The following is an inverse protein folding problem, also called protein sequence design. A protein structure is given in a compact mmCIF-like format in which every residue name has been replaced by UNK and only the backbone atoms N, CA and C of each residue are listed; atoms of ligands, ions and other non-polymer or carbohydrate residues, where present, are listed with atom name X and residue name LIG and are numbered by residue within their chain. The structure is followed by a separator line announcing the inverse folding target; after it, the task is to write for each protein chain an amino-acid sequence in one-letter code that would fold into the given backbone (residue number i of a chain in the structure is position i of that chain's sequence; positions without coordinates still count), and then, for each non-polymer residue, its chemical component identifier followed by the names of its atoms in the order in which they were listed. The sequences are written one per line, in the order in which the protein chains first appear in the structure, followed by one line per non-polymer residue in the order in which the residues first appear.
data_IF_688792814226
#
_entry.id   IF_688792814226
#
_cell.length_a   1.000
_cell.length_b   1.000
_cell.length_c   1.000
_cell.angle_alpha   90.00
_cell.angle_beta   90.00
_cell.angle_gamma   90.00
#
_symmetry.space_group_name_H-M   'P 1'
#
loop_
_entity.id
_entity.type
_entity.pdbx_description
1 polymer ?
#
# COMPACT_ATOMS: atom_id res chain seq x y z
N UNK A 1 -42.10 -1.04 19.47
CA UNK A 1 -40.72 -0.69 19.19
C UNK A 1 -40.13 -1.09 17.93
N UNK A 2 -40.40 -0.10 17.27
CA UNK A 2 -39.35 -0.75 15.47
C UNK A 2 -37.88 -0.04 15.57
N UNK A 3 -37.57 -1.38 15.31
CA UNK A 3 -36.40 -1.91 14.98
C UNK A 3 -36.14 -0.67 13.86
N UNK A 4 -35.21 0.69 14.12
CA UNK A 4 -34.55 1.35 12.82
C UNK A 4 -33.65 0.36 11.56
N UNK A 5 -34.59 -0.05 11.10
CA UNK A 5 -34.04 -0.48 10.11
C UNK A 5 -32.81 0.96 9.28
N UNK A 6 -31.40 0.74 9.82
CA UNK A 6 -30.47 1.55 9.66
C UNK A 6 -30.64 1.59 7.86
N UNK A 7 -30.87 2.53 6.83
CA UNK A 7 -30.67 1.96 5.72
C UNK A 7 -29.34 2.36 5.46
N UNK A 8 -28.47 1.12 4.48
CA UNK A 8 -26.89 1.02 4.91
C UNK A 8 -26.58 2.12 4.08
N UNK A 9 -25.80 2.93 4.45
CA UNK A 9 -25.28 4.11 4.10
C UNK A 9 -23.39 3.95 3.71
N UNK A 10 -23.16 4.48 2.18
CA UNK A 10 -21.65 4.66 2.43
C UNK A 10 -21.03 5.53 3.37
N UNK A 11 -20.93 6.50 4.22
CA UNK A 11 -20.52 6.99 5.03
C UNK A 11 -20.39 5.98 6.27
N UNK A 12 -21.41 5.03 6.75
CA UNK A 12 -21.31 4.00 7.04
C UNK A 12 -20.15 3.25 7.25
N UNK A 13 -20.08 2.80 6.05
CA UNK A 13 -19.38 1.75 5.28
C UNK A 13 -18.21 2.23 5.39
N UNK A 14 -17.92 3.48 4.94
CA UNK A 14 -16.34 4.53 4.72
C UNK A 14 -15.97 3.87 6.23
N UNK A 15 -16.30 4.50 7.63
CA UNK A 15 -15.82 4.40 8.12
C UNK A 15 -15.60 2.90 9.22
N UNK A 16 -16.43 2.12 8.88
CA UNK A 16 -16.30 0.38 9.09
C UNK A 16 -14.84 0.19 8.02
N UNK A 17 -14.30 0.68 6.83
CA UNK A 17 -13.36 0.28 6.31
C UNK A 17 -12.24 1.31 7.16
N UNK A 18 -12.44 2.59 7.37
CA UNK A 18 -11.43 3.24 7.95
C UNK A 18 -10.91 2.37 9.80
N UNK A 19 -12.12 1.97 10.36
CA UNK A 19 -11.82 1.45 11.72
C UNK A 19 -11.09 -0.08 11.17
N UNK A 20 -10.60 -0.74 10.25
CA UNK A 20 -10.41 -2.12 9.71
C UNK A 20 -11.51 -3.41 9.99
N UNK A 21 -12.69 -2.99 10.43
CA UNK A 21 -14.28 -3.80 10.07
C UNK A 21 -14.34 -4.27 9.08
N UNK A 22 -13.62 -4.88 7.99
CA UNK A 22 -13.95 -4.92 7.28
C UNK A 22 -14.94 -6.09 6.30
N UNK A 23 -15.39 -6.78 7.26
CA UNK A 23 -16.57 -7.69 7.05
C UNK A 23 -17.66 -7.02 6.94
N UNK A 24 -18.10 -6.03 7.75
CA UNK A 24 -19.51 -5.01 8.53
C UNK A 24 -18.93 -4.39 6.99
N UNK A 25 -17.81 -3.35 6.72
CA UNK A 25 -17.56 -2.91 5.68
C UNK A 25 -18.34 -3.44 3.96
N UNK A 26 -17.54 -4.01 3.84
CA UNK A 26 -17.79 -5.44 2.54
C UNK A 26 -19.96 -5.55 2.55
N UNK A 27 -20.29 -6.04 3.85
CA UNK A 27 -22.01 -6.30 3.92
C UNK A 27 -22.73 -4.86 3.70
N UNK A 28 -22.32 -3.97 4.13
CA UNK A 28 -22.75 -2.72 4.26
C UNK A 28 -22.45 -2.16 2.30
N UNK A 29 -21.74 -1.89 2.46
CA UNK A 29 -21.10 -1.25 0.80
C UNK A 29 -21.92 -2.14 -0.54
N UNK A 30 -21.97 -4.03 -0.33
CA UNK A 30 -23.04 -4.67 -0.70
C UNK A 30 -24.19 -4.29 -0.73
N UNK A 31 -25.18 -3.64 -0.16
CA UNK A 31 -26.37 -3.45 0.10
C UNK A 31 -26.26 -2.11 -0.65
N UNK A 32 -25.12 -1.00 -0.37
CA UNK A 32 -25.28 -0.03 -1.28
C UNK A 32 -25.55 -0.09 -2.77
N UNK A 33 -24.50 -1.21 -3.08
CA UNK A 33 -24.43 -1.17 -4.49
C UNK A 33 -25.77 -1.75 -5.12
N UNK A 34 -26.13 -2.65 -4.33
CA UNK A 34 -27.66 -3.50 -4.91
C UNK A 34 -28.30 -2.30 -5.00
N UNK A 35 -28.70 -1.33 -4.04
CA UNK A 35 -29.33 -0.23 -4.00
C UNK A 35 -29.46 0.75 -5.18
N UNK A 36 -28.06 0.95 -5.37
CA UNK A 36 -27.17 1.82 -6.38
C UNK A 36 -26.19 1.27 -6.84
N UNK A 37 -26.69 0.75 -8.14
CA UNK A 37 -25.54 -0.19 -9.36
C UNK A 37 -24.52 0.33 -9.70
N UNK A 38 -25.08 1.79 -10.18
CA UNK A 38 -23.96 3.11 -10.54
C UNK A 38 -23.31 3.92 -9.74
N UNK A 39 -23.22 3.79 -8.16
CA UNK A 39 -22.18 4.48 -7.61
C UNK A 39 -20.97 4.12 -7.58
N UNK A 40 -19.79 4.73 -8.37
CA UNK A 40 -18.75 4.51 -8.57
C UNK A 40 -17.78 4.63 -7.23
N UNK A 41 -18.14 5.07 -6.12
CA UNK A 41 -17.30 5.83 -4.78
C UNK A 41 -17.71 4.02 -4.45
N UNK A 42 -19.20 3.48 -3.96
CA UNK A 42 -19.11 2.35 -3.02
C UNK A 42 -18.17 1.29 -3.93
N UNK A 43 -18.58 0.95 -5.42
CA UNK A 43 -17.35 0.32 -6.15
C UNK A 43 -16.11 0.49 -6.28
N UNK A 44 -15.82 1.52 -5.95
CA UNK A 44 -14.11 1.65 -5.56
C UNK A 44 -13.79 1.73 -3.87
N UNK A 45 -14.73 1.61 -2.89
CA UNK A 45 -14.43 1.58 -1.42
C UNK A 45 -14.51 -0.07 -1.41
N UNK A 46 -15.65 -1.33 -2.29
CA UNK A 46 -15.42 -2.44 -2.22
C UNK A 46 -14.20 -2.83 -2.79
N UNK A 47 -13.54 -2.25 -3.98
CA UNK A 47 -12.47 -2.39 -4.17
C UNK A 47 -11.35 -2.54 -3.07
N UNK A 48 -11.15 -1.37 -2.82
CA UNK A 48 -9.80 -1.09 -1.48
C UNK A 48 -10.39 -1.72 -0.46
N UNK A 49 -11.08 -2.39 0.09
CA UNK A 49 -11.59 -3.13 1.31
C UNK A 49 -11.11 -4.03 0.54
N UNK A 50 -11.57 -4.84 -0.58
CA UNK A 50 -11.07 -6.56 -1.11
C UNK A 50 -9.49 -6.60 -1.14
N UNK A 51 -8.81 -5.35 -1.78
CA UNK A 51 -7.34 -5.74 -2.02
C UNK A 51 -6.71 -5.79 -0.41
N UNK A 52 -7.28 -4.97 0.52
CA UNK A 52 -6.23 -4.82 1.78
C UNK A 52 -6.89 -6.56 2.47
N UNK A 53 -7.87 -7.06 2.40
CA UNK A 53 -7.96 -8.47 2.48
C UNK A 53 -7.59 -9.36 1.83
N UNK A 54 -6.46 -8.88 0.73
CA UNK A 54 -5.73 -9.93 -0.41
C UNK A 54 -6.85 -10.61 -1.36
N UNK A 55 -8.39 -10.49 -1.18
CA UNK A 55 -9.55 -10.65 -2.35
C UNK A 55 -9.19 -10.60 -3.62
N UNK A 56 -7.63 -10.33 -4.14
CA UNK A 56 -7.76 -9.53 -5.32
C UNK A 56 -8.83 -9.80 -6.90
N UNK A 57 -9.10 -10.75 -7.03
CA UNK A 57 -10.46 -11.31 -7.51
C UNK A 57 -11.31 -10.39 -7.58
N UNK A 58 -11.93 -10.43 -6.52
CA UNK A 58 -13.46 -9.41 -6.06
C UNK A 58 -12.60 -8.11 -6.24
N UNK A 59 -11.96 -7.41 -5.70
CA UNK A 59 -11.06 -6.11 -5.66
C UNK A 59 -10.96 -5.81 -7.18
N UNK A 60 -10.52 -6.53 -8.25
CA UNK A 60 -10.14 -6.35 -9.56
C UNK A 60 -11.70 -5.94 -10.29
N UNK A 61 -12.56 -6.32 -10.09
CA UNK A 61 -13.86 -6.53 -10.49
C UNK A 61 -14.90 -5.28 -9.91
N UNK A 62 -14.45 -4.98 -8.91
CA UNK A 62 -15.32 -3.78 -8.37
C UNK A 62 -14.34 -2.55 -8.70
N UNK A 63 -13.51 -2.73 -9.26
CA UNK A 63 -12.45 -1.58 -9.21
C UNK A 63 -12.42 -1.50 -11.06
N UNK A 64 -13.13 -2.62 -11.37
CA UNK A 64 -13.46 -2.45 -13.29
C UNK A 64 -14.92 -1.82 -13.48
N UNK A 65 -15.84 -1.98 -12.48
CA UNK A 65 -17.03 -1.84 -12.05
C UNK A 65 -16.87 0.15 -11.78
N UNK A 66 -16.27 0.57 -11.10
CA UNK A 66 -15.65 2.26 -10.67
C UNK A 66 -15.22 2.80 -11.81
N UNK A 67 -14.09 2.39 -12.30
CA UNK A 67 -13.46 2.74 -13.55
C UNK A 67 -14.55 2.62 -14.94
N UNK A 68 -15.14 1.67 -14.63
CA UNK A 68 -16.58 1.62 -16.17
C UNK A 68 -17.46 2.60 -15.88
N UNK A 69 -18.05 2.98 -14.62
CA UNK A 69 -18.95 3.87 -14.23
C UNK A 69 -18.98 5.27 -14.76
N UNK A 70 -17.43 5.97 -14.07
CA UNK A 70 -16.46 6.63 -14.14
C UNK A 70 -15.24 6.53 -14.84
N UNK A 71 -15.22 6.88 -16.29
CA UNK A 71 -14.08 6.27 -16.87
C UNK A 71 -13.38 7.71 -17.27
N UNK A 72 -13.48 8.76 -16.87
CA UNK A 72 -12.92 10.12 -16.50
C UNK A 72 -12.27 10.30 -15.63
N UNK A 73 -12.03 9.96 -14.47
CA UNK A 73 -11.70 9.56 -13.40
C UNK A 73 -10.05 9.26 -13.33
N UNK A 74 -9.23 9.83 -13.23
CA UNK A 74 -8.01 9.79 -12.74
C UNK A 74 -7.65 8.95 -11.63
N UNK A 75 -8.42 8.93 -10.54
CA UNK A 75 -8.42 7.83 -9.22
C UNK A 75 -9.06 6.68 -9.60
N UNK A 76 -9.93 6.44 -9.99
CA UNK A 76 -10.24 4.99 -10.70
C UNK A 76 -9.83 4.58 -11.60
N UNK A 77 -8.94 5.11 -12.65
CA UNK A 77 -7.97 4.22 -13.47
C UNK A 77 -7.04 4.26 -12.79
N UNK A 78 -6.01 5.09 -11.64
CA UNK A 78 -4.92 4.45 -10.67
C UNK A 78 -5.30 3.23 -9.52
N UNK A 79 -6.64 3.34 -9.39
CA UNK A 79 -6.78 2.48 -8.70
C UNK A 79 -6.89 0.94 -9.10
N UNK A 80 -7.59 0.99 -10.08
CA UNK A 80 -7.59 -0.61 -11.20
C UNK A 80 -6.81 -0.66 -11.34
N UNK A 81 -5.73 0.16 -12.00
CA UNK A 81 -3.76 -0.55 -11.87
C UNK A 81 -3.20 -1.18 -10.69
N UNK A 82 -3.88 -0.49 -9.77
CA UNK A 82 -2.84 -0.93 -8.63
C UNK A 82 -3.91 -1.99 -8.37
N UNK A 83 -4.71 -2.65 -8.24
CA UNK A 83 -5.63 -3.52 -8.17
C UNK A 83 -4.94 -4.34 -8.93
N UNK A 84 -5.14 -4.96 -10.35
CA UNK A 84 -4.07 -5.64 -11.23
C UNK A 84 -2.53 -5.69 -10.92
N UNK A 85 -1.92 -4.72 -10.37
CA UNK A 85 -0.59 -4.73 -9.89
C UNK A 85 -0.95 -5.62 -8.38
N UNK A 86 -1.29 -5.53 -7.77
CA UNK A 86 -1.45 -6.70 -6.36
C UNK A 86 -1.70 -7.48 -6.98
N UNK A 87 -2.95 -8.12 -7.81
CA UNK A 87 -3.24 -9.47 -8.40
C UNK A 87 -2.02 -9.83 -9.35
N UNK A 88 -1.26 -9.44 -9.85
CA UNK A 88 -0.13 -9.69 -10.73
C UNK A 88 1.25 -10.29 -9.47
N UNK A 89 0.87 -9.78 -8.11
CA UNK A 89 2.11 -9.77 -7.57
C UNK A 89 2.08 -11.33 -6.84
N UNK A 90 0.54 -11.60 -6.89
CA UNK A 90 0.01 -12.95 -6.01
C UNK A 90 0.09 -13.88 -6.63
N UNK A 91 -0.46 -13.83 -8.34
CA UNK A 91 -0.97 -14.65 -8.59
C UNK A 91 -0.13 -15.21 -9.76
N UNK A 92 1.43 -14.99 -9.48
CA UNK A 92 2.35 -15.77 -10.08
C UNK A 92 3.18 -14.60 -11.19
N UNK A 93 4.84 -15.02 -12.00
CA UNK A 93 4.66 -14.82 -12.71
C UNK A 93 3.92 -14.60 -14.69
N UNK A 94 3.11 -16.01 -14.66
CA UNK A 94 2.41 -16.33 -15.67
C UNK A 94 1.04 -15.22 -15.56
N UNK A 95 0.43 -14.92 -14.42
CA UNK A 95 -0.22 -13.68 -14.51
C UNK A 95 -0.01 -12.55 -14.71
N UNK A 96 0.85 -12.45 -13.57
CA UNK A 96 1.67 -10.81 -13.82
C UNK A 96 2.20 -10.23 -15.30
N UNK A 97 2.77 -11.43 -15.94
CA UNK A 97 2.79 -11.12 -17.16
C UNK A 97 1.81 -10.88 -18.24
N UNK A 98 -0.05 -11.66 -18.22
CA UNK A 98 -0.97 -10.83 -18.69
C UNK A 98 -1.71 -9.50 -18.21
N UNK A 99 -0.97 -9.09 -16.86
CA UNK A 99 -1.73 -8.23 -16.11
C UNK A 99 -0.46 -6.91 -16.38
N UNK A 100 0.48 -7.26 -17.09
CA UNK A 100 1.24 -5.49 -16.87
C UNK A 100 1.24 -4.86 -17.58
N UNK A 101 0.20 -4.91 -18.93
CA UNK A 101 -0.22 -4.35 -20.08
C UNK A 101 -0.96 -3.49 -19.42
N UNK A 102 -2.02 -4.15 -19.02
CA UNK A 102 -2.99 -3.15 -18.22
C UNK A 102 -2.60 -2.39 -16.65
N UNK A 103 -1.81 -3.03 -16.19
CA UNK A 103 -1.41 -2.05 -15.35
C UNK A 103 -0.48 -0.96 -15.62
N UNK A 104 0.29 -1.28 -16.97
CA UNK A 104 0.60 0.00 -17.57
C UNK A 104 -0.13 0.95 -17.72
N UNK A 105 -0.98 0.69 -18.60
CA UNK A 105 -2.25 1.61 -19.61
C UNK A 105 -3.23 2.01 -18.79
N UNK A 106 -3.14 1.69 -17.25
CA UNK A 106 -4.25 1.82 -16.52
C UNK A 106 -3.01 3.10 -15.41
N UNK A 107 -2.26 3.37 -15.05
CA UNK A 107 -1.60 4.30 -14.90
C UNK A 107 -1.02 5.26 -15.52
N UNK A 108 -0.62 4.98 -17.38
CA UNK A 108 -0.73 5.65 -18.12
C UNK A 108 -1.98 6.89 -18.42
N UNK A 109 -3.22 6.08 -18.25
CA UNK A 109 -4.39 6.73 -18.52
C UNK A 109 -4.40 7.83 -17.19
N UNK A 110 -4.68 6.95 -16.00
CA UNK A 110 -4.56 8.11 -14.49
C UNK A 110 -3.94 9.48 -15.48
N UNK A 111 -2.48 9.14 -15.79
CA UNK A 111 -1.72 10.44 -15.78
C UNK A 111 -2.03 11.31 -16.93
N UNK A 112 -3.17 10.76 -18.06
CA UNK A 112 -3.25 11.14 -19.11
C UNK A 112 -4.74 11.94 -18.67
N UNK A 113 -5.45 11.55 -17.44
CA UNK A 113 -6.60 12.19 -17.26
C UNK A 113 -6.80 13.81 -16.27
N UNK A 114 -5.12 13.49 -15.33
CA UNK A 114 -4.79 14.32 -14.88
C UNK A 114 -3.55 14.23 -14.78
N UNK A 115 -3.13 15.14 -15.16
CA UNK A 115 -1.67 15.39 -15.31
C UNK A 115 -0.67 15.80 -13.78
N UNK A 116 -2.04 16.39 -13.23
CA UNK A 116 -1.19 16.82 -11.90
C UNK A 116 -1.21 15.56 -10.69
N UNK A 117 -2.00 14.37 -10.77
CA UNK A 117 -1.91 13.47 -10.26
C UNK A 117 -0.42 12.69 -9.42
N UNK A 118 -0.11 13.49 -8.37
CA UNK A 118 1.29 12.65 -8.31
C UNK A 118 1.33 11.56 -7.74
N UNK A 119 0.28 10.63 -7.36
CA UNK A 119 0.07 9.40 -7.04
C UNK A 119 -0.20 8.58 -8.26
N UNK A 120 -0.68 9.05 -9.70
CA UNK A 120 -0.59 8.43 -10.76
C UNK A 120 1.10 8.45 -11.56
N UNK A 121 1.72 9.65 -11.20
CA UNK A 121 2.76 10.07 -11.53
C UNK A 121 4.24 9.17 -10.76
N UNK A 122 3.62 9.00 -9.52
CA UNK A 122 4.70 8.65 -8.95
C UNK A 122 4.69 6.89 -9.28
N UNK A 123 3.51 6.18 -9.37
CA UNK A 123 2.82 4.95 -9.88
C UNK A 123 3.35 4.77 -10.99
N UNK A 124 3.56 5.23 -12.16
CA UNK A 124 4.02 5.43 -13.17
C UNK A 124 5.50 5.25 -13.35
N UNK A 125 5.92 6.24 -12.78
CA UNK A 125 7.68 6.22 -12.83
C UNK A 125 7.77 5.26 -12.15
N UNK A 126 7.58 4.42 -10.87
CA UNK A 126 7.73 3.79 -10.07
C UNK A 126 7.77 2.46 -11.27
N UNK A 127 7.07 1.93 -11.89
CA UNK A 127 6.51 1.33 -12.61
C UNK A 127 7.13 0.41 -14.25
N UNK A 128 7.79 2.26 -14.20
CA UNK A 128 8.83 2.18 -15.40
C UNK A 128 10.30 2.08 -14.67
N UNK A 129 10.66 2.40 -13.32
CA UNK A 129 11.80 1.85 -12.78
C UNK A 129 11.82 0.19 -12.56
N UNK A 130 10.80 -0.82 -12.17
CA UNK A 130 11.13 -2.16 -11.91
C UNK A 130 10.79 -2.94 -13.37
N UNK A 131 9.54 -2.36 -14.10
CA UNK A 131 9.05 -3.39 -14.85
C UNK A 131 10.37 -3.40 -16.26
N UNK A 132 10.49 -5.11 -16.72
CA UNK A 132 11.82 -4.90 -17.42
C UNK A 132 11.26 -4.04 -19.15
N UNK A 133 12.30 -3.75 -19.74
CA UNK A 133 12.30 -2.91 -20.86
C UNK A 133 11.18 -3.60 -21.85
N UNK A 134 11.22 -4.86 -22.03
CA UNK A 134 10.41 -5.52 -22.95
C UNK A 134 8.87 -5.54 -22.64
N UNK A 135 8.60 -5.46 -21.62
CA UNK A 135 7.28 -5.03 -20.71
C UNK A 135 6.91 -3.88 -20.53
N UNK A 136 7.43 -2.83 -21.57
CA UNK A 136 7.34 -1.01 -21.14
C UNK A 136 8.16 -0.39 -19.96
N UNK A 137 8.89 -0.94 -19.36
CA UNK A 137 9.65 -0.28 -18.05
C UNK A 137 10.72 0.47 -18.90
N UNK A 138 11.66 1.20 -18.05
CA UNK A 138 12.75 2.18 -18.79
C UNK A 138 13.06 2.98 -17.48
N UNK A 139 14.16 2.81 -17.89
CA UNK A 139 14.71 4.18 -16.02
C UNK A 139 14.64 5.61 -17.26
N UNK A 140 14.80 5.73 -18.35
CA UNK A 140 15.05 6.88 -19.24
C UNK A 140 13.09 7.45 -18.98
N UNK A 141 12.57 6.87 -19.11
CA UNK A 141 10.84 7.44 -18.80
C UNK A 141 10.41 7.66 -17.67
N UNK A 142 11.24 6.94 -16.44
CA UNK A 142 10.94 7.14 -15.60
C UNK A 142 11.36 8.31 -14.82
N UNK A 143 12.56 8.99 -15.39
CA UNK A 143 13.31 10.39 -15.56
C UNK A 143 12.83 11.46 -16.33
N UNK A 144 11.71 10.65 -17.23
CA UNK A 144 11.05 11.92 -18.29
C UNK A 144 10.30 12.68 -17.28
N UNK A 145 9.80 11.54 -16.25
CA UNK A 145 8.12 12.01 -15.43
C UNK A 145 9.10 12.90 -13.98
N UNK A 146 10.15 12.84 -13.55
CA UNK A 146 10.66 13.67 -12.44
C UNK A 146 10.51 14.97 -12.54
N UNK A 147 10.74 15.90 -13.85
CA UNK A 147 10.77 17.36 -13.75
C UNK A 147 9.02 17.94 -13.25
N UNK A 148 8.09 16.88 -13.55
CA UNK A 148 6.55 17.03 -13.68
C UNK A 148 6.28 16.95 -12.00
N UNK A 149 6.84 15.65 -11.77
CA UNK A 149 6.72 15.28 -9.92
C UNK A 149 7.49 16.33 -9.14
N UNK A 150 8.41 17.18 -9.76
CA UNK A 150 9.48 17.67 -9.04
C UNK A 150 8.58 19.17 -8.74
N UNK A 151 7.76 19.53 -9.63
CA UNK A 151 7.07 20.94 -9.59
C UNK A 151 6.06 20.56 -8.75
N UNK A 152 5.22 19.38 -8.68
CA UNK A 152 3.96 19.49 -7.51
C UNK A 152 4.73 18.82 -6.41
N UNK A 153 5.30 17.97 -6.61
CA UNK A 153 6.12 17.86 -4.97
C UNK A 153 7.55 17.23 -4.75
N UNK A 154 8.32 18.24 -4.47
CA UNK A 154 10.08 17.81 -5.14
C UNK A 154 10.48 16.73 -4.71
N UNK A 155 10.08 16.06 -3.10
CA UNK A 155 10.23 15.02 -2.64
C UNK A 155 10.36 13.63 -3.18
N UNK A 156 9.09 13.60 -4.25
CA UNK A 156 8.61 12.54 -4.81
C UNK A 156 9.63 12.42 -6.24
N UNK A 157 9.72 13.59 -6.82
CA UNK A 157 10.48 13.60 -8.23
C UNK A 157 11.92 13.02 -7.69
N UNK A 158 12.54 13.83 -6.54
CA UNK A 158 14.02 13.20 -5.95
C UNK A 158 14.12 11.72 -5.96
N UNK A 159 12.52 11.19 -4.96
CA UNK A 159 12.60 9.63 -5.15
C UNK A 159 12.50 9.10 -6.49
N UNK A 160 12.16 9.62 -7.51
CA UNK A 160 12.10 8.67 -8.72
C UNK A 160 13.49 8.93 -9.50
N UNK A 161 14.13 9.80 -9.18
CA UNK A 161 15.54 9.92 -9.86
C UNK A 161 16.60 9.19 -9.03
N UNK A 162 16.62 8.90 -7.99
CA UNK A 162 17.49 8.17 -7.11
C UNK A 162 17.11 6.75 -7.34
N UNK A 163 15.54 6.02 -7.61
CA UNK A 163 15.25 5.05 -7.90
C UNK A 163 15.35 4.28 -9.44
N UNK A 164 15.76 5.60 -10.38
CA UNK A 164 16.22 5.14 -11.73
C UNK A 164 17.40 5.04 -11.67
N UNK A 165 18.64 5.93 -10.84
CA UNK A 165 19.78 5.42 -11.14
C UNK A 165 20.36 4.82 -10.12
N UNK A 166 19.68 4.19 -9.08
CA UNK A 166 20.21 2.58 -8.52
C UNK A 166 19.28 1.69 -9.42
N UNK A 167 18.69 1.80 -10.21
CA UNK A 167 18.62 0.48 -11.06
C UNK A 167 19.81 0.68 -11.99
N UNK A 168 19.79 1.57 -12.46
CA UNK A 168 20.89 1.26 -13.82
C UNK A 168 22.83 1.65 -12.82
N UNK A 169 22.39 1.24 -11.59
CA UNK A 169 23.87 0.81 -10.89
C UNK A 169 24.46 2.26 -10.76
N UNK A 170 24.06 3.17 -10.82
CA UNK A 170 24.87 4.66 -10.88
C UNK A 170 24.40 5.18 -9.22
N UNK A 171 24.79 4.34 -8.08
CA UNK A 171 24.71 4.47 -6.97
C UNK A 171 25.13 5.91 -6.83
N UNK A 172 26.35 6.36 -6.76
CA UNK A 172 26.68 8.22 -6.44
C UNK A 172 25.39 9.28 -7.12
N UNK A 173 24.73 8.85 -8.05
CA UNK A 173 23.76 9.44 -8.27
C UNK A 173 22.34 9.35 -7.25
N UNK A 174 22.27 7.90 -7.03
CA UNK A 174 21.21 7.32 -5.97
C UNK A 174 21.49 7.76 -4.73
N UNK A 175 22.50 7.76 -4.55
CA UNK A 175 22.71 8.43 -2.94
C UNK A 175 22.42 9.48 -2.71
N UNK A 176 23.11 10.49 -3.77
CA UNK A 176 22.64 12.19 -3.74
C UNK A 176 21.16 12.34 -3.88
N UNK A 177 20.41 11.69 -4.82
CA UNK A 177 19.09 12.10 -4.66
C UNK A 177 18.29 11.86 -4.00
N UNK A 178 18.60 9.95 -3.35
CA UNK A 178 17.94 9.93 -1.94
C UNK A 178 17.91 10.84 -0.66
N UNK A 179 18.97 11.62 -0.70
CA UNK A 179 20.12 12.59 0.65
C UNK A 179 18.73 13.57 0.05
N UNK A 180 18.61 14.51 -0.95
CA UNK A 180 17.70 15.71 -1.44
C UNK A 180 16.20 15.31 -1.40
N UNK A 181 15.60 14.28 -1.14
CA UNK A 181 14.02 13.79 -0.98
C UNK A 181 14.43 13.96 0.27
N UNK A 182 15.56 13.44 1.20
CA UNK A 182 15.31 13.55 2.95
C UNK A 182 15.53 14.70 3.65
N UNK A 183 16.36 15.56 2.78
CA UNK A 183 16.41 17.10 3.27
C UNK A 183 15.01 17.94 2.54
N UNK A 184 14.27 17.70 1.46
CA UNK A 184 12.98 18.45 1.39
C UNK A 184 12.24 17.98 1.84
N UNK A 185 11.74 16.67 2.61
CA UNK A 185 10.48 16.04 3.14
C UNK A 185 10.78 15.80 4.75
N UNK A 186 11.72 15.51 4.95
CA UNK A 186 12.24 15.30 6.37
C UNK A 186 10.51 14.63 6.94
N UNK A 187 10.50 13.53 6.80
CA UNK A 187 9.49 12.54 6.61
C UNK A 187 9.86 11.00 6.83
N UNK A 188 9.28 10.22 7.69
CA UNK A 188 8.99 8.96 7.65
C UNK A 188 9.18 8.46 6.20
N UNK A 189 8.49 8.47 5.36
CA UNK A 189 8.38 8.34 3.95
C UNK A 189 9.65 8.19 3.54
N UNK A 190 10.25 9.58 3.55
CA UNK A 190 11.91 9.64 2.94
C UNK A 190 12.76 8.64 3.75
N UNK A 191 12.79 8.52 5.04
CA UNK A 191 13.51 7.16 5.54
C UNK A 191 13.42 5.81 5.44
N UNK A 192 11.68 5.43 5.38
CA UNK A 192 11.58 4.30 4.40
C UNK A 192 12.35 4.02 3.13
N UNK A 193 12.65 5.04 2.05
CA UNK A 193 12.63 4.64 0.64
C UNK A 193 14.31 4.80 0.82
N UNK A 194 15.19 5.37 1.74
CA UNK A 194 16.73 4.96 2.04
C UNK A 194 16.62 3.72 2.60
N UNK A 195 15.74 3.05 3.34
CA UNK A 195 16.07 1.97 4.40
C UNK A 195 15.49 1.09 2.92
N UNK A 196 14.82 1.16 2.06
CA UNK A 196 14.37 0.10 0.57
C UNK A 196 15.97 0.09 -0.05
N UNK A 197 16.23 1.14 -0.23
CA UNK A 197 17.59 1.59 -1.35
C UNK A 197 18.32 0.89 -0.43
N UNK A 198 19.02 1.28 0.58
CA UNK A 198 20.02 0.07 1.13
C UNK A 198 19.68 -0.98 1.74
N UNK A 199 18.49 -1.71 1.49
CA UNK A 199 18.16 -3.13 1.61
C UNK A 199 18.50 -3.38 -0.10
N UNK A 200 18.10 -3.17 -1.02
CA UNK A 200 18.70 -3.36 -2.47
C UNK A 200 19.90 -3.55 -2.44
N UNK A 201 20.78 -2.43 -2.05
CA UNK A 201 22.31 -2.40 -1.65
C UNK A 201 22.85 -3.62 -1.34
N UNK A 202 22.06 -4.26 -0.24
CA UNK A 202 22.82 -5.43 0.75
C UNK A 202 22.99 -4.93 1.70
N UNK A 203 23.09 -3.87 2.44
CA UNK A 203 23.27 -2.32 3.20
C UNK A 203 22.52 -2.92 4.66
N UNK A 204 22.48 -4.07 4.78
CA UNK A 204 21.45 -4.39 6.39
C UNK A 204 21.58 -3.63 7.10
N UNK A 205 22.46 -2.97 8.04
CA UNK A 205 22.56 -2.34 8.49
C UNK A 205 22.52 -1.25 8.87
N UNK A 206 22.61 -0.57 7.74
CA UNK A 206 22.22 0.90 7.44
C UNK A 206 21.11 1.56 7.15
N UNK A 207 20.64 -0.01 6.69
CA UNK A 207 18.72 -0.28 6.15
C UNK A 207 17.82 -0.27 7.81
N UNK A 208 18.58 -0.84 8.41
CA UNK A 208 17.84 -1.13 9.76
C UNK A 208 17.85 -0.01 10.82
N UNK A 209 19.26 0.90 10.44
CA UNK A 209 19.22 2.41 11.01
C UNK A 209 18.00 3.79 10.51
N UNK A 210 17.95 3.66 9.19
CA UNK A 210 16.94 4.01 8.57
C UNK A 210 15.82 3.87 8.79
N UNK A 211 15.04 2.53 8.87
CA UNK A 211 13.98 2.15 9.74
C UNK A 211 13.72 2.44 11.00
N UNK A 212 14.01 2.27 11.92
CA UNK A 212 14.16 2.99 13.07
C UNK A 212 14.34 4.39 12.91
N UNK A 213 14.91 5.24 12.22
CA UNK A 213 14.55 6.25 12.27
C UNK A 213 13.32 7.12 11.59
N UNK A 214 12.93 5.89 10.56
CA UNK A 214 11.16 6.61 10.32
C UNK A 214 10.65 6.34 11.23
N UNK A 215 10.78 5.20 11.67
CA UNK A 215 9.69 5.12 13.07
C UNK A 215 9.70 6.03 13.99
N UNK A 216 10.58 7.18 14.29
CA UNK A 216 10.82 7.94 15.15
C UNK A 216 10.84 9.44 14.77
N UNK A 217 10.36 9.62 13.39
CA UNK A 217 9.77 10.59 12.79
C UNK A 217 8.38 10.70 12.42
N UNK A 218 8.09 9.50 12.25
CA UNK A 218 6.39 9.63 11.68
C UNK A 218 5.44 10.43 12.77
N UNK A 219 6.11 10.68 14.24
CA UNK A 219 5.21 11.35 14.84
C UNK A 219 3.89 10.72 15.45
N UNK A 220 3.09 11.16 15.36
CA UNK A 220 1.59 10.50 15.51
C UNK A 220 1.24 10.20 14.07
N UNK A 221 1.78 10.11 13.07
CA UNK A 221 1.35 9.82 12.13
C UNK A 221 1.81 8.22 12.34
N UNK A 222 1.20 6.84 11.84
CA UNK A 222 1.38 5.35 11.92
C UNK A 222 1.91 4.46 10.54
N UNK A 223 1.49 5.37 9.85
CA UNK A 223 1.86 4.47 8.55
C UNK A 223 3.03 4.17 8.37
N UNK A 224 3.68 4.83 8.11
CA UNK A 224 4.94 5.02 7.62
C UNK A 224 5.99 4.37 8.51
N UNK A 225 5.52 3.94 9.84
CA UNK A 225 5.92 3.44 11.32
C UNK A 225 5.78 1.94 11.20
N UNK A 226 4.53 1.76 10.42
CA UNK A 226 4.08 0.09 9.74
C UNK A 226 5.21 -0.33 9.07
N UNK A 227 5.40 0.65 7.74
CA UNK A 227 6.19 -0.35 6.62
C UNK A 227 7.69 0.21 6.87
N UNK A 228 8.20 0.37 7.85
CA UNK A 228 9.45 0.79 8.41
C UNK A 228 9.90 -0.55 9.39
N UNK A 229 8.49 -0.96 10.48
CA UNK A 229 8.48 -1.90 11.56
C UNK A 229 8.25 -3.14 10.24
N UNK A 230 7.89 -3.33 9.28
CA UNK A 230 7.82 -4.71 8.61
C UNK A 230 9.22 -4.63 8.23
N UNK A 231 10.01 -3.99 7.16
CA UNK A 231 11.34 -3.87 7.39
C UNK A 231 12.66 -4.37 8.00
N UNK A 232 12.62 -3.96 9.67
CA UNK A 232 12.96 -4.52 10.11
C UNK A 232 12.72 -6.01 10.75
N UNK A 233 11.52 -6.20 10.48
CA UNK A 233 10.95 -7.70 10.79
C UNK A 233 11.68 -8.72 9.64
N UNK A 234 11.36 -8.11 8.30
CA UNK A 234 12.12 -8.97 6.98
C UNK A 234 13.90 -9.00 7.13
N UNK A 235 14.50 -8.25 8.05
CA UNK A 235 15.41 -8.46 8.22
C UNK A 235 15.88 -9.20 8.89
N UNK A 236 15.19 -9.01 10.37
CA UNK A 236 15.29 -9.75 11.44
C UNK A 236 15.74 -9.21 12.31
N UNK A 237 15.68 -7.77 12.18
CA UNK A 237 16.90 -6.96 13.38
C UNK A 237 15.94 -5.70 13.71
N UNK A 238 16.12 -5.43 15.04
CA UNK A 238 15.45 -4.44 15.74
C UNK A 238 13.82 -4.86 16.14
N UNK A 239 13.82 -6.24 16.19
CA UNK A 239 12.25 -6.73 16.38
C UNK A 239 11.47 -6.32 17.51
N UNK A 240 12.26 -6.35 18.58
CA UNK A 240 11.53 -5.13 19.90
C UNK A 240 10.98 -3.57 19.04
N UNK A 241 11.86 -3.32 18.61
CA UNK A 241 11.43 -1.87 17.89
C UNK A 241 10.18 -1.93 16.98
N UNK A 242 10.33 -2.81 16.02
CA UNK A 242 8.99 -3.45 15.20
C UNK A 242 7.35 -3.00 15.90
N UNK A 243 7.64 -4.20 16.94
CA UNK A 243 6.42 -4.70 17.85
C UNK A 243 6.03 -3.83 18.77
N UNK A 244 7.07 -3.36 18.73
CA UNK A 244 6.60 -1.66 19.81
C UNK A 244 6.04 -0.79 18.95
N UNK A 245 5.91 -0.72 17.59
CA UNK A 245 5.82 0.16 16.82
C UNK A 245 4.23 0.12 16.23
N UNK A 246 3.97 -1.38 16.47
CA UNK A 246 2.78 -2.15 15.54
C UNK A 246 1.96 -2.06 16.90
N UNK A 247 2.33 -1.95 18.11
CA UNK A 247 1.44 -1.79 19.38
C UNK A 247 0.90 -0.37 19.65
N UNK A 248 2.08 0.48 19.18
CA UNK A 248 1.57 1.92 19.32
C UNK A 248 1.23 2.33 18.20
N UNK A 249 0.55 1.42 17.30
CA UNK A 249 -0.51 1.90 15.98
C UNK A 249 -1.91 1.28 16.76
N UNK A 250 -1.84 0.78 17.40
CA UNK A 250 -3.63 0.27 18.45
C UNK A 250 -4.10 1.69 18.84
N UNK A 251 -3.28 2.40 19.64
CA UNK A 251 -3.30 3.56 20.55
C UNK A 251 -3.27 5.16 19.60
N UNK A 252 -2.91 4.93 18.38
CA UNK A 252 -2.85 6.22 17.44
C UNK A 252 -3.84 6.73 16.79
N UNK A 253 -4.63 8.30 16.81
CA UNK A 253 -5.64 8.65 16.23
C UNK A 253 -5.33 8.13 14.49
N UNK A 254 -3.75 8.06 13.82
CA UNK A 254 -3.79 7.82 12.47
C UNK A 254 -4.16 6.37 11.82
N UNK A 255 -5.14 5.69 12.82
CA UNK A 255 -5.83 4.38 12.05
C UNK A 255 -6.08 4.82 10.74
N UNK A 256 -5.49 4.64 9.43
CA UNK A 256 -6.41 4.80 8.30
C UNK A 256 -6.78 3.46 7.58
N UNK A 257 -7.77 3.76 6.31
CA UNK A 257 -8.28 3.05 5.66
C UNK A 257 -6.34 2.14 5.15
N UNK A 258 -5.71 3.08 4.59
CA UNK A 258 -4.33 1.99 3.71
C UNK A 258 -3.61 1.51 4.60
N UNK A 259 -3.78 1.14 6.13
CA UNK A 259 -3.12 0.10 7.13
C UNK A 259 -4.31 -0.39 7.75
N UNK A 260 -4.98 -0.93 7.20
CA UNK A 260 -6.21 -1.57 8.39
C UNK A 260 -5.43 -2.06 9.51
N UNK A 261 -6.47 -1.78 10.96
CA UNK A 261 -6.07 -2.62 12.15
C UNK A 261 -5.91 -4.13 11.76
N UNK A 262 -6.74 -4.95 11.21
CA UNK A 262 -6.36 -6.10 11.39
C UNK A 262 -5.45 -6.93 10.39
N UNK A 263 -4.94 -6.02 9.45
CA UNK A 263 -3.76 -6.19 9.07
C UNK A 263 -2.22 -6.23 10.15
N UNK A 264 -2.27 -5.14 10.88
CA UNK A 264 -1.73 -4.63 11.81
C UNK A 264 -1.12 -6.09 12.88
N UNK A 265 -2.56 -6.56 13.28
CA UNK A 265 -2.35 -7.63 14.32
C UNK A 265 -2.01 -8.50 13.74
N UNK A 266 -2.13 -8.79 12.47
CA UNK A 266 -1.50 -10.03 11.19
C UNK A 266 -0.27 -9.45 11.40
N UNK A 267 0.32 -8.31 11.33
CA UNK A 267 2.05 -8.22 11.16
C UNK A 267 2.60 -8.68 12.66
N UNK A 268 1.82 -7.94 13.17
CA UNK A 268 2.74 -8.53 15.06
C UNK A 268 1.86 -9.53 15.39
N UNK A 269 1.16 -10.30 15.10
CA UNK A 269 1.24 -12.07 15.01
C UNK A 269 2.85 -12.47 14.30
N UNK A 270 2.97 -12.29 13.04
CA UNK A 270 4.08 -12.86 12.05
C UNK A 270 5.13 -12.27 12.97
N UNK A 271 5.50 -11.26 13.91
CA UNK A 271 7.02 -10.71 14.05
C UNK A 271 6.65 -11.83 15.63
N UNK A 272 5.52 -12.29 16.50
CA UNK A 272 5.97 -12.64 17.90
C UNK A 272 6.18 -14.01 17.19
N UNK A 273 5.47 -14.46 15.83
CA UNK A 273 5.91 -15.82 15.79
C UNK A 273 7.58 -16.33 15.70
N UNK A 274 8.03 -15.30 14.48
CA UNK A 274 9.25 -15.44 14.14
C UNK A 274 10.01 -15.50 15.29
N UNK A 275 10.01 -14.67 16.66
CA UNK A 275 10.60 -14.10 17.80
C UNK A 275 10.55 -15.15 18.65
N UNK A 276 9.64 -16.23 18.58
CA UNK A 276 9.56 -17.47 19.73
C UNK A 276 7.85 -17.15 20.28
N UNK A 277 7.30 -15.86 20.48
CA UNK A 277 6.09 -15.71 21.10
C UNK A 277 4.71 -16.45 20.20
N UNK A 278 4.75 -17.70 20.39
CA UNK A 278 3.42 -18.09 20.10
C UNK A 278 2.13 -18.38 20.22
N UNK A 279 1.82 -18.26 21.70
CA UNK A 279 0.86 -17.65 22.56
C UNK A 279 0.41 -16.02 22.03
N UNK A 280 1.28 -15.11 22.03
CA UNK A 280 1.65 -13.76 21.27
C UNK A 280 0.99 -13.87 19.90
N UNK A 281 1.31 -14.64 19.42
CA UNK A 281 1.13 -14.93 18.04
C UNK A 281 0.14 -15.08 17.60
N UNK A 282 -0.62 -16.25 18.22
CA UNK A 282 -2.21 -16.93 17.90
C UNK A 282 -3.27 -15.71 18.68
N UNK A 283 -2.65 -14.83 19.21
CA UNK A 283 -3.64 -14.02 19.88
C UNK A 283 -3.96 -12.89 19.22
N UNK A 284 -2.99 -12.18 18.39
CA UNK A 284 -2.98 -11.38 17.24
C UNK A 284 -3.98 -11.72 16.39
N UNK A 285 -3.44 -13.06 15.96
CA UNK A 285 -4.35 -13.50 14.83
C UNK A 285 -5.50 -13.54 15.12
N UNK A 286 -6.23 -14.12 15.67
CA UNK A 286 -7.38 -14.31 16.44
C UNK A 286 -7.62 -12.80 16.34
N UNK A 287 -6.87 -11.52 16.76
CA UNK A 287 -7.85 -10.27 16.89
C UNK A 287 -8.38 -9.46 15.41
N UNK A 288 -6.92 -9.95 14.33
CA UNK A 288 -7.33 -9.94 12.88
C UNK A 288 -8.75 -10.64 12.44
N UNK A 289 -8.90 -12.18 12.75
CA UNK A 289 -9.98 -12.77 12.22
C UNK A 289 -11.15 -12.10 12.66
N UNK A 290 -10.80 -11.22 13.95
CA UNK A 290 -12.33 -10.95 14.50
C UNK A 290 -12.74 -9.58 13.79
N UNK A 291 -12.02 -9.49 12.84
CA UNK A 291 -12.06 -7.87 12.34
C UNK A 291 -12.25 -7.91 10.81
N UNK A 292 -11.73 -9.09 10.11
CA UNK A 292 -11.80 -9.62 8.52
C UNK A 292 -11.42 -11.10 9.00
N UNK A 293 -12.93 -11.74 8.99
CA UNK A 293 -12.58 -13.36 9.64
C UNK A 293 -12.54 -14.42 8.04
N UNK A 294 -12.00 -14.10 7.03
CA UNK A 294 -11.53 -14.78 6.41
C UNK A 294 -10.27 -14.56 5.78
N UNK A 295 -10.09 -13.35 6.29
CA UNK A 295 -8.29 -12.97 6.01
C UNK A 295 -7.03 -13.88 5.85
N UNK A 296 -6.63 -14.14 4.37
CA UNK A 296 -5.62 -15.56 4.37
C UNK A 296 -4.41 -15.15 4.76
N UNK A 297 -3.68 -14.71 5.33
CA UNK A 297 -2.76 -14.33 6.04
C UNK A 297 -2.71 -14.80 7.47
N UNK A 298 -3.73 -14.13 8.06
CA UNK A 298 -4.10 -14.58 9.42
C UNK A 298 -4.53 -15.91 9.87
N UNK A 299 -5.60 -16.72 8.87
CA UNK A 299 -5.90 -17.69 8.86
C UNK A 299 -4.67 -18.68 8.74
N UNK A 300 -3.73 -18.49 7.54
CA UNK A 300 -2.49 -19.24 7.61
C UNK A 300 -1.72 -18.83 9.13
N UNK A 301 -1.84 -17.84 9.79
CA UNK A 301 -1.41 -17.72 10.86
C UNK A 301 -1.56 -18.94 12.10
N UNK A 302 -3.01 -18.93 12.02
CA UNK A 302 -3.10 -19.91 13.34
C UNK A 302 -3.24 -21.80 12.38
N UNK A 303 -2.52 -21.63 11.24
CA UNK A 303 -2.87 -23.28 10.56
C UNK A 303 -4.10 -23.61 10.26
N UNK A 304 -5.40 -22.32 9.80
CA UNK A 304 -6.29 -22.62 9.14
C UNK A 304 -6.21 -22.73 7.30
#
# INVERSE_FOLDING_TARGET
MGARIHAASFAEAEALAKKGHADEAIAQLKAVTSATPNDARAHALLCRVYATMEHFDDATRECEAAARISPNSSEYQLELARAYGAKADHAGPFTGMKLVGRIRGGFERAVQLDGSNVDALSDLGQFYVDAPGIVGGGTDKARALAPKLMALKAARGHRLLGMAAAKDGDYGTADAEFQKELNVAHSAEAYVDLANYAMSRKQWAKAAQYAVEAIRHDGKHAGDSIDAAKLLVKMGRNMDVAESAYRAYFSSPAMSAGTPVFYVHTLLGESLAKHGDKDGAVKEFQAALALAHDYPRAKKGLGQ
#
